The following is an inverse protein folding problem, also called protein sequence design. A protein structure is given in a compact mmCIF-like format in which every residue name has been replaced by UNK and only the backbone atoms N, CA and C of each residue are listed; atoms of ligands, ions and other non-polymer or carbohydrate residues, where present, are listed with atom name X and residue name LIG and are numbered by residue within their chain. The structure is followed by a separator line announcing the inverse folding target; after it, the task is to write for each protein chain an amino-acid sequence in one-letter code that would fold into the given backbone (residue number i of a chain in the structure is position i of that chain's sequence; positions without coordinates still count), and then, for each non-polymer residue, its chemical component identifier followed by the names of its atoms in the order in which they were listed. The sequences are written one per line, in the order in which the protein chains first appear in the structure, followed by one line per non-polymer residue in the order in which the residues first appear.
data_IF_125831282905
#
_entry.id   IF_125831282905
#
_cell.length_a   1.000
_cell.length_b   1.000
_cell.length_c   1.000
_cell.angle_alpha   90.00
_cell.angle_beta   90.00
_cell.angle_gamma   90.00
#
_symmetry.space_group_name_H-M   'P 1'
#
loop_
_entity.id
_entity.type
_entity.pdbx_description
1 polymer ?
#
# COMPACT_ATOMS: atom_id res chain seq x y z
N UNK A 1 6.52 27.79 -6.80
CA UNK A 1 5.82 26.60 -5.56
C UNK A 1 4.50 26.64 -6.19
N UNK A 2 3.43 27.26 -6.84
CA UNK A 2 1.95 26.50 -7.56
C UNK A 2 2.10 25.92 -8.39
N UNK A 3 2.55 25.77 -9.13
CA UNK A 3 2.91 24.61 -9.95
C UNK A 3 2.88 23.31 -9.67
N UNK A 4 3.85 22.82 -8.49
CA UNK A 4 3.98 21.85 -8.20
C UNK A 4 3.48 21.25 -6.94
N UNK A 5 2.34 21.84 -6.20
CA UNK A 5 0.79 22.32 -5.60
C UNK A 5 0.11 21.35 -6.43
N UNK A 6 0.22 21.79 -8.00
CA UNK A 6 -0.96 21.48 -8.66
C UNK A 6 -0.54 20.20 -8.99
N UNK A 7 0.65 19.60 -9.75
CA UNK A 7 0.82 18.27 -9.79
C UNK A 7 0.79 17.62 -8.74
N UNK A 8 0.87 17.23 -7.71
CA UNK A 8 0.59 16.91 -5.93
C UNK A 8 -0.81 16.63 -6.13
N UNK A 9 -1.79 17.24 -6.10
CA UNK A 9 -2.93 17.61 -6.11
C UNK A 9 -3.43 16.40 -7.10
N UNK A 10 -3.18 16.59 -8.01
CA UNK A 10 -3.49 15.56 -9.59
C UNK A 10 -3.24 14.32 -9.36
N UNK A 11 -2.18 14.11 -8.99
CA UNK A 11 -1.25 12.82 -8.46
C UNK A 11 -2.04 12.12 -7.58
N UNK A 12 -2.36 12.57 -6.56
CA UNK A 12 -2.77 12.42 -5.30
C UNK A 12 -4.26 12.10 -5.52
N UNK A 13 -5.09 13.15 -6.38
CA UNK A 13 -6.50 12.49 -7.08
C UNK A 13 -6.56 11.21 -7.47
N UNK A 14 -5.51 10.99 -8.65
CA UNK A 14 -5.40 9.81 -9.31
C UNK A 14 -5.20 8.62 -8.30
N UNK A 15 -4.28 8.25 -7.39
CA UNK A 15 -4.06 7.54 -6.90
C UNK A 15 -5.56 7.40 -6.31
N UNK A 16 -5.95 8.62 -5.57
CA UNK A 16 -7.35 8.30 -4.64
C UNK A 16 -8.27 7.31 -5.39
N UNK A 17 -8.47 7.62 -6.41
CA UNK A 17 -9.69 6.98 -7.45
C UNK A 17 -8.85 5.83 -7.70
N UNK A 18 -7.66 5.54 -7.95
CA UNK A 18 -7.25 4.42 -8.04
C UNK A 18 -7.23 3.31 -7.00
N UNK A 19 -7.28 3.52 -5.74
CA UNK A 19 -7.56 3.12 -4.02
C UNK A 19 -8.79 2.61 -4.02
N UNK A 20 -9.91 4.00 -4.67
CA UNK A 20 -11.10 3.31 -4.29
C UNK A 20 -11.92 2.54 -5.35
N UNK A 21 -11.34 2.00 -6.86
CA UNK A 21 -11.54 1.81 -7.67
C UNK A 21 -11.09 0.49 -7.28
N UNK A 22 -10.37 0.14 -7.04
CA UNK A 22 -9.85 -1.41 -6.63
C UNK A 22 -10.37 -1.59 -5.56
N UNK A 23 -10.26 -0.77 -4.21
CA UNK A 23 -11.27 -0.98 -3.05
C UNK A 23 -12.71 -2.13 -2.99
N UNK A 24 -13.58 -1.60 -4.23
CA UNK A 24 -14.69 -1.75 -4.63
C UNK A 24 -14.96 -2.93 -5.98
N UNK A 25 -13.50 -3.22 -6.72
CA UNK A 25 -13.80 -3.66 -8.07
C UNK A 25 -12.65 -5.08 -7.50
N UNK A 26 -11.58 -5.39 -6.79
CA UNK A 26 -10.43 -6.19 -6.59
C UNK A 26 -10.39 -6.79 -5.33
N UNK A 27 -10.95 -6.05 -4.02
CA UNK A 27 -10.53 -6.03 -2.97
C UNK A 27 -11.81 -6.28 -2.13
N UNK A 28 -12.70 -7.09 -2.42
CA UNK A 28 -13.90 -7.48 -1.85
C UNK A 28 -13.64 -8.25 -0.51
N UNK A 29 -14.48 -7.90 0.30
CA UNK A 29 -14.53 -8.38 1.72
C UNK A 29 -15.51 -9.26 2.17
N UNK A 30 -15.33 -10.66 1.85
CA UNK A 30 -16.34 -11.47 1.96
C UNK A 30 -16.54 -12.07 3.23
N UNK A 31 -15.85 -11.85 4.46
CA UNK A 31 -16.26 -12.66 5.87
C UNK A 31 -16.81 -11.73 6.62
N UNK A 32 -17.72 -11.86 7.71
CA UNK A 32 -18.27 -11.39 8.79
C UNK A 32 -16.62 -10.50 9.39
N UNK A 33 -15.95 -10.95 10.13
CA UNK A 33 -14.87 -10.28 10.72
C UNK A 33 -13.85 -9.38 9.93
N UNK A 34 -13.79 -9.65 8.62
CA UNK A 34 -12.97 -8.67 7.79
C UNK A 34 -13.99 -7.52 7.51
N UNK A 35 -14.94 -7.48 7.83
CA UNK A 35 -16.01 -6.85 7.54
C UNK A 35 -15.73 -5.28 8.93
N UNK A 36 -15.69 -5.98 10.45
CA UNK A 36 -15.48 -5.67 10.90
C UNK A 36 -14.29 -4.30 11.06
N UNK A 37 -13.07 -5.08 10.59
CA UNK A 37 -12.32 -4.69 10.61
C UNK A 37 -12.08 -3.47 9.41
N UNK A 38 -12.85 -3.33 8.49
CA UNK A 38 -12.96 -2.38 7.43
C UNK A 38 -13.52 -1.61 7.85
N UNK A 39 -15.20 -1.73 8.91
CA UNK A 39 -15.45 -0.38 9.42
C UNK A 39 -14.37 0.27 11.13
N UNK A 40 -13.62 -0.18 11.07
CA UNK A 40 -12.03 1.13 11.74
C UNK A 40 -11.19 1.34 10.71
N UNK A 41 -10.78 0.50 9.53
CA UNK A 41 -9.85 1.23 8.48
C UNK A 41 -10.07 2.13 7.72
N UNK A 42 -11.58 2.17 6.99
CA UNK A 42 -11.83 2.83 6.13
C UNK A 42 -12.01 4.39 6.28
N UNK A 43 -12.60 4.99 7.62
CA UNK A 43 -12.46 5.99 8.47
C UNK A 43 -11.20 6.76 8.72
N UNK A 44 -10.28 6.00 9.16
CA UNK A 44 -9.07 6.12 9.11
C UNK A 44 -8.05 6.66 7.53
N UNK A 45 -8.54 5.58 6.94
CA UNK A 45 -7.79 5.79 5.53
C UNK A 45 -9.04 7.59 4.87
N UNK A 46 -10.01 7.72 5.17
CA UNK A 46 -10.38 8.76 5.23
C UNK A 46 -10.00 9.61 5.32
N UNK A 47 -9.76 9.87 7.00
CA UNK A 47 -8.93 10.93 7.39
C UNK A 47 -7.61 11.59 6.56
N UNK A 48 -6.45 10.50 6.28
CA UNK A 48 -5.38 10.14 5.76
C UNK A 48 -5.50 10.40 3.82
N UNK A 49 -6.64 10.96 3.68
CA UNK A 49 -7.20 11.20 2.29
C UNK A 49 -7.71 12.51 2.41
N UNK A 50 -8.68 13.00 3.48
CA UNK A 50 -9.06 14.45 3.44
C UNK A 50 -8.23 15.31 4.34
N UNK A 51 -7.00 15.34 4.90
CA UNK A 51 -6.32 16.09 5.42
C UNK A 51 -5.48 16.95 4.68
N UNK A 52 -4.70 15.97 3.62
CA UNK A 52 -3.88 16.91 2.43
C UNK A 52 -4.81 17.45 1.78
N UNK A 53 -6.02 16.94 1.53
CA UNK A 53 -6.96 17.86 0.57
C UNK A 53 -6.98 19.11 1.43
N UNK A 54 -7.18 19.26 3.14
CA UNK A 54 -7.74 20.19 3.63
C UNK A 54 -6.14 21.26 3.54
N UNK A 55 -5.19 20.88 3.78
CA UNK A 55 -4.16 21.74 3.74
C UNK A 55 -4.06 23.13 2.22
N UNK A 56 -3.95 21.88 1.27
CA UNK A 56 -4.13 22.59 -0.34
C UNK A 56 -4.91 23.66 0.10
N UNK A 57 -5.99 23.28 0.25
CA UNK A 57 -7.48 23.97 -0.06
C UNK A 57 -7.51 25.49 1.02
N UNK A 58 -6.86 25.07 2.05
CA UNK A 58 -6.87 26.43 3.30
C UNK A 58 -5.37 26.70 3.36
N UNK A 59 -4.67 27.50 2.78
CA UNK A 59 -2.86 27.73 2.81
C UNK A 59 -2.99 28.61 3.76
N UNK A 60 -3.80 28.86 4.54
CA UNK A 60 -3.38 29.92 6.28
C UNK A 60 -3.18 28.76 6.88
N UNK A 61 -3.05 27.43 6.93
CA UNK A 61 -2.45 26.52 7.73
C UNK A 61 -1.46 26.35 7.38
N UNK A 62 -0.15 27.12 7.71
CA UNK A 62 1.20 27.24 7.62
C UNK A 62 1.34 25.79 8.02
N UNK A 63 1.92 24.87 7.21
CA UNK A 63 2.54 23.26 7.41
C UNK A 63 4.20 23.35 7.21
N UNK A 64 5.04 22.99 8.04
CA UNK A 64 6.33 22.89 7.89
C UNK A 64 6.76 21.27 7.23
N UNK A 65 6.71 20.69 6.34
CA UNK A 65 6.82 19.59 6.02
C UNK A 65 8.34 19.27 6.22
N UNK A 66 8.62 18.11 6.14
CA UNK A 66 10.40 17.26 6.27
C UNK A 66 11.08 17.52 4.82
N UNK A 67 9.60 17.07 3.95
CA UNK A 67 10.30 16.89 2.47
C UNK A 67 9.65 17.75 1.59
N UNK A 68 10.52 18.13 0.75
CA UNK A 68 10.14 19.19 -0.56
C UNK A 68 9.33 18.56 -1.34
N UNK A 69 8.48 19.36 -1.94
CA UNK A 69 7.16 18.68 -2.64
C UNK A 69 7.82 18.09 -4.44
N UNK A 70 8.95 18.40 -4.44
CA UNK A 70 9.69 17.37 -5.64
C UNK A 70 9.73 16.27 -5.08
N UNK A 71 10.27 15.50 -3.83
CA UNK A 71 10.39 14.61 -3.49
C UNK A 71 9.01 13.69 -3.10
N UNK A 72 8.25 14.41 -2.83
CA UNK A 72 6.83 14.15 -2.87
C UNK A 72 5.92 13.51 -4.17
N UNK A 73 6.39 14.65 -5.18
CA UNK A 73 5.97 14.06 -6.14
C UNK A 73 6.66 12.55 -6.93
N UNK A 74 8.39 12.44 -6.57
CA UNK A 74 8.66 11.03 -7.02
C UNK A 74 8.37 9.72 -6.45
N UNK A 75 7.75 10.08 -4.91
CA UNK A 75 7.72 9.06 -3.95
C UNK A 75 5.97 8.55 -4.23
N UNK A 76 4.86 9.75 -4.37
CA UNK A 76 3.53 9.54 -4.95
C UNK A 76 3.82 8.36 -6.00
N UNK A 77 4.29 9.24 -7.20
CA UNK A 77 4.68 8.18 -8.28
C UNK A 77 5.29 7.10 -8.49
N UNK A 78 6.06 6.55 -8.12
CA UNK A 78 6.68 5.56 -7.42
C UNK A 78 5.72 4.90 -6.96
N UNK A 79 5.14 5.43 -6.24
CA UNK A 79 3.96 4.62 -4.86
C UNK A 79 2.85 3.83 -5.88
N UNK A 80 2.30 4.79 -7.00
CA UNK A 80 1.29 4.38 -7.81
C UNK A 80 1.90 3.40 -8.63
N UNK A 81 2.86 3.45 -9.38
CA UNK A 81 3.68 2.36 -10.45
C UNK A 81 3.57 1.35 -9.59
N UNK A 82 4.21 1.25 -8.41
CA UNK A 82 4.23 -0.37 -7.55
C UNK A 82 2.65 -0.42 -7.22
N UNK A 83 1.90 -0.03 -6.70
CA UNK A 83 0.10 -0.35 -6.65
C UNK A 83 -0.20 -0.81 -8.54
N UNK A 84 -0.14 -0.09 -9.00
CA UNK A 84 -0.27 -0.86 -10.93
C UNK A 84 0.60 -1.70 -10.81
N UNK A 85 1.47 -2.09 -10.72
CA UNK A 85 2.40 -3.27 -11.22
C UNK A 85 1.83 -4.71 -10.46
N UNK A 86 1.19 -4.39 -8.97
CA UNK A 86 0.91 -5.31 -7.99
C UNK A 86 -0.27 -5.47 -8.40
N UNK A 87 -1.28 -4.90 -9.34
CA UNK A 87 -2.74 -5.12 -9.85
C UNK A 87 -2.52 -5.59 -10.47
N UNK A 88 -1.46 -5.72 -11.66
CA UNK A 88 -1.11 -6.31 -12.93
C UNK A 88 -0.47 -7.71 -12.43
N UNK A 89 0.26 -7.82 -12.08
CA UNK A 89 0.94 -9.30 -11.32
C UNK A 89 -0.21 -10.21 -10.80
N UNK A 90 -1.02 -9.57 -10.31
CA UNK A 90 -2.48 -10.54 -9.32
C UNK A 90 -3.48 -10.73 -10.43
N UNK A 91 -3.66 -9.85 -11.29
CA UNK A 91 -4.90 -10.54 -11.93
C UNK A 91 -4.14 -11.50 -13.08
N UNK A 92 -3.10 -11.07 -13.83
CA UNK A 92 -2.57 -12.22 -14.95
C UNK A 92 -2.71 -13.36 -14.56
N UNK A 93 -2.66 -13.87 -13.24
CA UNK A 93 -2.73 -14.87 -12.82
C UNK A 93 -4.00 -15.67 -12.59
N UNK A 94 -5.44 -15.09 -13.07
CA UNK A 94 -6.54 -16.11 -13.70
C UNK A 94 -6.58 -15.97 -15.14
N UNK A 95 -5.36 -16.01 -15.94
CA UNK A 95 -5.45 -15.96 -17.41
C UNK A 95 -5.21 -17.00 -17.87
N UNK A 96 -4.82 -18.36 -17.51
CA UNK A 96 -4.50 -19.52 -18.05
C UNK A 96 -5.87 -20.19 -17.71
N UNK A 97 -6.86 -20.05 -18.90
CA UNK A 97 -8.36 -20.98 -18.88
C UNK A 97 -7.60 -22.36 -18.93
N UNK A 98 -7.47 -22.86 -18.08
CA UNK A 98 -7.54 -24.12 -17.66
C UNK A 98 -7.63 -24.91 -16.73
N UNK A 99 -7.13 -24.21 -15.58
CA UNK A 99 -7.22 -24.57 -13.88
C UNK A 99 -6.65 -23.72 -13.10
N UNK A 100 -7.59 -22.71 -12.33
CA UNK A 100 -7.04 -22.12 -10.99
C UNK A 100 -5.95 -23.20 -10.46
N UNK A 101 -4.20 -22.72 -10.59
CA UNK A 101 -3.55 -22.87 -9.27
C UNK A 101 -3.34 -21.84 -9.01
N UNK A 102 -4.27 -22.03 -7.57
CA UNK A 102 -4.62 -21.38 -6.10
C UNK A 102 -3.06 -21.20 -5.60
N UNK A 103 -1.82 -20.95 -6.47
CA UNK A 103 -0.30 -20.97 -5.98
C UNK A 103 0.19 -19.43 -5.40
N UNK A 104 0.56 -19.78 -4.53
CA UNK A 104 1.99 -18.09 -4.27
C UNK A 104 2.02 -17.09 -5.52
N UNK A 105 2.23 -16.10 -5.00
CA UNK A 105 2.71 -15.13 -6.15
C UNK A 105 3.67 -14.60 -6.04
N UNK A 106 4.68 -15.12 -6.73
CA UNK A 106 6.08 -14.85 -6.24
C UNK A 106 6.83 -13.82 -7.88
N UNK A 107 6.15 -13.58 -8.88
CA UNK A 107 6.77 -12.89 -9.33
C UNK A 107 6.01 -11.26 -9.36
N UNK A 108 6.75 -10.35 -10.50
CA UNK A 108 6.54 -9.25 -10.90
C UNK A 108 6.96 -8.60 -9.13
N UNK A 109 6.30 -7.52 -8.61
CA UNK A 109 7.03 -7.01 -7.25
C UNK A 109 6.70 -7.42 -6.41
N UNK A 110 6.01 -9.00 -6.03
CA UNK A 110 6.11 -9.95 -4.79
C UNK A 110 7.42 -10.92 -5.46
N UNK A 111 8.25 -10.81 -6.47
CA UNK A 111 9.48 -11.24 -6.04
C UNK A 111 10.52 -10.14 -5.28
N UNK A 112 10.27 -9.05 -5.06
CA UNK A 112 11.01 -7.89 -4.48
C UNK A 112 10.43 -7.44 -2.65
N UNK A 113 9.28 -7.96 -2.85
CA UNK A 113 8.54 -7.67 -1.44
C UNK A 113 7.65 -8.23 -1.02
N UNK A 114 6.79 -9.21 -0.22
CA UNK A 114 5.92 -9.76 -0.19
C UNK A 114 4.52 -9.17 -0.03
N UNK A 115 4.48 -8.32 0.00
CA UNK A 115 3.42 -7.34 0.50
C UNK A 115 3.70 -6.39 -0.24
N UNK A 116 3.76 -5.97 -1.50
CA UNK A 116 3.83 -5.07 -2.36
C UNK A 116 2.82 -3.88 -2.30
N UNK A 117 1.23 -4.08 -2.56
CA UNK A 117 0.17 -3.25 -1.83
C UNK A 117 0.20 -2.70 -1.18
N UNK A 118 0.71 -3.42 0.38
CA UNK A 118 0.66 -2.88 1.59
C UNK A 118 2.05 -1.84 1.56
N UNK A 119 3.06 -1.76 1.04
CA UNK A 119 4.09 -0.94 0.50
C UNK A 119 3.86 -0.02 0.30
N UNK A 120 2.99 0.02 -0.85
CA UNK A 120 2.27 1.30 -1.89
C UNK A 120 1.86 2.26 -1.26
N UNK A 121 0.67 1.55 -0.31
CA UNK A 121 -0.33 1.95 0.85
C UNK A 121 0.53 3.13 2.06
N UNK A 122 1.45 2.23 2.65
CA UNK A 122 2.94 2.80 3.43
C UNK A 122 3.54 4.32 2.98
N UNK A 123 3.59 3.76 1.56
CA UNK A 123 4.39 5.32 0.81
C UNK A 123 3.36 6.34 0.93
N UNK A 124 1.91 5.83 0.35
CA UNK A 124 1.53 6.94 -0.29
C UNK A 124 0.91 7.70 1.64
N UNK A 125 0.78 6.63 2.09
CA UNK A 125 0.79 7.54 4.16
C UNK A 125 1.84 8.38 4.38
N UNK A 126 3.21 7.88 4.51
CA UNK A 126 3.99 8.29 4.88
C UNK A 126 4.34 9.33 4.20
N UNK A 127 4.63 9.43 2.44
CA UNK A 127 4.74 10.58 1.90
C UNK A 127 3.77 11.72 2.26
N UNK A 128 2.32 11.63 2.32
CA UNK A 128 1.67 12.67 3.20
C UNK A 128 1.82 13.16 4.78
N UNK A 129 2.14 12.42 5.15
CA UNK A 129 2.58 12.82 6.51
C UNK A 129 3.66 13.41 6.54
N UNK A 130 4.73 13.40 5.69
CA UNK A 130 5.98 14.14 6.16
C UNK A 130 6.07 15.38 5.20
N UNK A 131 5.00 15.32 4.55
CA UNK A 131 4.66 16.81 3.61
C UNK A 131 4.01 17.59 4.55
N UNK A 132 3.28 17.04 5.29
CA UNK A 132 2.26 18.37 5.90
C UNK A 132 2.69 18.35 7.10
N UNK A 133 3.10 17.05 8.08
CA UNK A 133 4.45 17.36 9.27
C UNK A 133 3.06 17.26 10.14
N UNK A 134 1.39 16.89 10.29
CA UNK A 134 0.40 16.86 10.98
C UNK A 134 0.37 15.74 12.37
N UNK A 135 -0.16 16.32 13.67
CA UNK A 135 -0.20 15.25 14.29
C UNK A 135 -1.17 13.96 14.27
N UNK A 136 -2.44 14.84 13.54
CA UNK A 136 -3.35 13.44 12.91
C UNK A 136 -2.59 12.62 12.02
N UNK A 137 -1.94 13.37 10.89
CA UNK A 137 -1.49 12.28 9.99
C UNK A 137 -0.36 11.57 10.40
N UNK A 138 0.65 12.01 11.46
CA UNK A 138 1.41 10.96 12.49
C UNK A 138 0.77 9.77 13.40
N UNK A 139 -0.72 10.20 13.88
CA UNK A 139 -1.49 9.14 14.57
C UNK A 139 -2.11 8.00 13.78
N UNK A 140 -2.67 8.64 12.99
CA UNK A 140 -3.34 7.81 11.45
C UNK A 140 -2.23 6.89 10.93
N UNK A 141 -0.85 7.16 10.78
CA UNK A 141 0.01 6.96 9.81
C UNK A 141 0.46 5.31 10.93
N UNK A 142 0.56 6.03 11.72
CA UNK A 142 1.18 4.89 12.74
C UNK A 142 0.42 3.91 12.98
N UNK A 143 -1.31 3.72 12.82
CA UNK A 143 -2.59 2.83 13.25
C UNK A 143 -2.28 2.19 11.45
N UNK A 144 -2.11 3.05 10.88
CA UNK A 144 -2.14 2.05 9.24
C UNK A 144 -1.20 0.97 9.06
N UNK A 145 0.59 1.96 9.08
CA UNK A 145 1.32 0.92 9.79
C UNK A 145 1.36 -0.67 10.03
N UNK A 146 0.47 -0.34 11.95
CA UNK A 146 0.13 -1.38 12.73
C UNK A 146 -0.64 -2.36 11.50
N UNK A 147 -1.72 -1.39 11.28
CA UNK A 147 -3.17 -2.14 10.59
C UNK A 147 -2.22 -3.35 9.48
N UNK A 148 -1.53 -2.85 8.40
CA UNK A 148 -0.71 -3.42 7.57
C UNK A 148 -0.14 -4.46 7.55
N UNK A 149 0.79 -4.19 9.02
CA UNK A 149 1.20 -5.61 9.73
C UNK A 149 1.09 -6.55 10.13
N UNK A 150 -0.36 -5.93 10.88
CA UNK A 150 -1.05 -7.30 11.48
C UNK A 150 -1.75 -8.07 10.34
N UNK A 151 -2.56 -7.43 9.29
CA UNK A 151 -2.91 -7.99 7.90
C UNK A 151 -2.44 -8.97 7.23
N UNK A 152 -0.74 -8.09 6.98
CA UNK A 152 -0.27 -9.11 6.07
C UNK A 152 -0.25 -10.45 6.67
N UNK A 153 0.58 -10.37 7.97
CA UNK A 153 1.13 -11.53 9.18
C UNK A 153 -0.17 -12.58 9.47
N UNK A 154 -1.58 -12.12 9.21
CA UNK A 154 -2.57 -12.39 9.22
C UNK A 154 -2.96 -13.77 7.67
N UNK A 155 -2.55 -12.95 6.73
CA UNK A 155 -2.65 -13.60 5.56
C UNK A 155 -1.54 -14.65 5.29
N UNK A 156 -0.44 -14.03 5.45
CA UNK A 156 0.87 -15.04 5.89
C UNK A 156 0.73 -16.78 6.58
N UNK A 157 -0.19 -16.41 7.36
CA UNK A 157 -0.58 -17.48 8.80
C UNK A 157 -1.60 -18.26 8.16
N UNK A 158 -2.19 -17.96 6.97
CA UNK A 158 -3.45 -18.46 6.66
C UNK A 158 -3.14 -19.24 5.49
N UNK A 159 -2.05 -18.78 4.60
CA UNK A 159 -1.44 -19.86 3.85
C UNK A 159 -0.41 -20.67 4.45
N UNK A 160 0.21 -20.34 5.45
CA UNK A 160 0.90 -21.64 6.08
C UNK A 160 -0.32 -22.80 6.50
N UNK A 161 -1.53 -22.33 6.69
CA UNK A 161 -2.52 -23.50 6.79
C UNK A 161 -3.02 -24.52 5.65
N UNK A 162 -2.73 -23.92 4.83
CA UNK A 162 -2.95 -24.55 3.36
C UNK A 162 -1.95 -25.64 2.79
N UNK A 163 -1.65 -26.09 1.89
CA UNK A 163 -1.24 -27.07 1.22
C UNK A 163 0.17 -26.69 0.52
N UNK A 164 0.39 -25.06 0.19
CA UNK A 164 1.20 -24.26 0.03
C UNK A 164 2.12 -23.75 1.00
N UNK A 165 2.07 -24.67 2.13
CA UNK A 165 2.74 -23.99 3.16
C UNK A 165 4.17 -24.21 3.12
N UNK A 166 4.70 -25.22 2.36
CA UNK A 166 6.15 -25.75 2.51
C UNK A 166 6.66 -24.53 1.23
N UNK A 167 6.26 -24.22 -0.52
CA UNK A 167 6.00 -23.54 -0.90
C UNK A 167 6.33 -21.67 -0.18
N UNK A 168 5.49 -21.89 0.35
CA UNK A 168 5.62 -20.22 1.50
C UNK A 168 6.35 -19.75 2.01
N UNK A 169 6.87 -20.68 3.07
CA UNK A 169 8.17 -20.97 3.47
C UNK A 169 9.35 -20.89 3.04
N UNK A 170 9.47 -21.20 1.63
CA UNK A 170 10.69 -21.59 0.87
C UNK A 170 10.80 -19.65 -0.08
N UNK A 171 9.47 -19.42 -0.31
CA UNK A 171 9.36 -17.97 -0.49
C UNK A 171 9.97 -16.84 0.17
N UNK A 172 8.97 -17.31 1.85
CA UNK A 172 9.21 -16.20 3.20
C UNK A 172 10.87 -15.82 3.16
N UNK A 173 11.79 -17.31 2.98
CA UNK A 173 12.89 -16.74 3.24
C UNK A 173 13.98 -16.51 2.21
N UNK A 174 13.55 -16.01 1.21
CA UNK A 174 13.85 -15.35 -0.16
C UNK A 174 13.45 -14.07 -0.21
N UNK A 175 12.11 -13.67 0.14
CA UNK A 175 11.65 -12.23 -0.34
C UNK A 175 11.19 -11.52 0.87
N UNK A 176 11.67 -10.45 1.22
CA UNK A 176 11.17 -9.68 2.92
C UNK A 176 9.84 -9.30 2.68
N UNK A 177 9.43 -8.43 3.91
CA UNK A 177 7.84 -8.62 4.12
C UNK A 177 7.39 -7.11 3.21
N UNK A 178 8.47 -6.49 3.75
CA UNK A 178 7.94 -4.66 2.90
C UNK A 178 9.35 -4.30 2.26
N UNK A 179 10.45 -4.78 2.97
CA UNK A 179 11.72 -4.06 2.51
C UNK A 179 12.71 -5.57 1.34
N UNK A 180 13.24 -5.54 0.68
CA UNK A 180 13.74 -6.59 -0.12
C UNK A 180 14.79 -7.00 1.38
N UNK A 181 15.08 -8.07 0.78
CA UNK A 181 16.12 -9.45 1.37
C UNK A 181 17.08 -8.83 0.49
N UNK A 182 18.44 -8.39 1.43
CA UNK A 182 19.74 -8.45 1.00
C UNK A 182 20.40 -9.89 1.04
N UNK A 183 20.19 -10.68 0.29
CA UNK A 183 20.63 -11.98 0.13
C UNK A 183 22.39 -11.85 0.58
N UNK A 184 23.15 -11.67 1.14
CA UNK A 184 24.57 -11.46 1.82
C UNK A 184 24.88 -13.28 1.21
N UNK A 185 25.78 -13.63 -0.14
CA UNK A 185 25.86 -14.93 -0.48
C UNK A 185 26.86 -14.92 0.54
N UNK A 186 26.54 -16.20 1.09
CA UNK A 186 27.71 -17.23 1.07
C UNK A 186 28.18 -17.76 0.33
N UNK A 187 29.34 -17.73 0.03
CA UNK A 187 30.62 -18.13 -0.32
C UNK A 187 30.58 -19.66 0.48
#
# INVERSE_FOLDING_TARGET
MYSTNTVLIILFTAIVFSLIWARFRVFTVSSKKSRLGALIYDPIVAIQIGAPYWYWLFPSFDYQGYIDSYIAVLVLLFSLLLFIWSLKTAKNMNFALGEPKLGIITSGPFAIVRHPFYLSYILIWLCNTLLFNSLILWITLTYLIAFYIFSARSEEKAILKTEYSREYREYRNKVGMFLPRIAIWKS
#
